data_IF_274787104658
#
_entry.id   IF_274787104658
#
_cell.length_a   1.000
_cell.length_b   1.000
_cell.length_c   1.000
_cell.angle_alpha   90.00
_cell.angle_beta   90.00
_cell.angle_gamma   90.00
#
_symmetry.space_group_name_H-M   'P 1'
#
loop_
_entity.id
_entity.type
_entity.pdbx_description
1 polymer ?
#
# COMPACT_ATOMS: atom_id res chain seq x y z
N UNK A 1 -0.31 -5.68 11.59
CA UNK A 1 -0.34 -5.37 10.40
C UNK A 1 -1.00 -6.17 9.65
N UNK A 2 -2.83 -5.95 9.98
CA UNK A 2 -3.61 -6.97 9.85
C UNK A 2 -4.78 -6.68 8.68
N UNK A 3 -4.42 -5.77 7.82
CA UNK A 3 -5.59 -5.50 6.72
C UNK A 3 -5.13 -6.13 5.32
N UNK A 4 -3.62 -6.36 4.77
CA UNK A 4 -3.42 -6.92 3.35
C UNK A 4 -2.24 -8.28 3.60
N UNK A 5 -2.49 -8.79 5.15
CA UNK A 5 -1.45 -9.90 5.19
C UNK A 5 -0.01 -10.25 3.93
N UNK A 6 0.67 -9.02 4.02
CA UNK A 6 1.00 -9.03 2.80
C UNK A 6 2.98 -9.16 3.73
N UNK A 7 3.68 -9.84 3.03
CA UNK A 7 5.32 -10.16 3.35
C UNK A 7 5.46 -8.70 3.24
N UNK A 8 6.41 -8.16 4.14
CA UNK A 8 7.76 -7.22 4.18
C UNK A 8 8.30 -6.53 2.99
N UNK A 9 8.70 -7.68 1.73
CA UNK A 9 9.43 -7.40 0.93
C UNK A 9 8.49 -6.90 -0.32
N UNK A 10 6.71 -7.73 -0.32
CA UNK A 10 5.89 -6.74 -0.97
C UNK A 10 5.96 -5.32 -0.26
N UNK A 11 5.55 -5.49 0.72
CA UNK A 11 5.21 -3.85 1.32
C UNK A 11 6.53 -2.82 1.09
N UNK A 12 7.40 -3.09 0.78
CA UNK A 12 8.67 -2.25 0.70
C UNK A 12 8.60 -1.82 -0.90
N UNK A 13 8.62 -3.23 -1.70
CA UNK A 13 8.43 -2.58 -3.40
C UNK A 13 7.33 -1.84 -3.52
N UNK A 14 5.82 -1.87 -3.13
CA UNK A 14 4.68 -1.02 -3.32
C UNK A 14 5.06 0.39 -2.63
N UNK A 15 5.84 0.38 -1.48
CA UNK A 15 6.22 1.71 -0.92
C UNK A 15 7.12 2.51 -1.98
N UNK A 16 8.41 1.83 -2.49
CA UNK A 16 9.30 2.16 -3.61
C UNK A 16 8.97 2.42 -4.77
N UNK A 17 8.15 1.95 -5.21
CA UNK A 17 7.23 2.01 -6.94
C UNK A 17 6.29 3.08 -6.14
N UNK A 18 6.02 3.76 -5.32
CA UNK A 18 4.91 4.75 -5.13
C UNK A 18 3.16 3.85 -5.29
N UNK A 19 3.46 2.84 -5.49
CA UNK A 19 1.79 2.45 -5.84
C UNK A 19 1.05 2.60 -4.46
N UNK A 20 1.86 2.67 -3.36
CA UNK A 20 1.17 2.40 -2.06
C UNK A 20 0.96 3.82 -1.08
N UNK A 21 -0.09 4.78 -1.08
CA UNK A 21 0.68 6.00 -0.46
C UNK A 21 0.49 6.04 0.93
N UNK A 22 1.82 6.69 1.33
CA UNK A 22 2.43 6.30 2.76
C UNK A 22 2.21 8.35 3.43
N UNK A 23 2.73 8.46 4.57
CA UNK A 23 2.32 9.29 5.48
C UNK A 23 3.76 9.30 6.22
N UNK A 24 4.65 10.18 6.23
CA UNK A 24 5.42 9.74 7.31
C UNK A 24 4.90 11.43 8.41
N UNK A 25 4.90 10.56 9.75
CA UNK A 25 4.25 11.28 11.15
C UNK A 25 5.64 10.80 12.05
N UNK A 26 6.59 12.40 11.91
CA UNK A 26 7.68 12.12 12.89
C UNK A 26 8.36 11.21 12.20
N UNK A 27 8.74 10.17 13.48
CA UNK A 27 10.17 9.11 12.96
C UNK A 27 9.26 8.13 12.41
N UNK A 28 7.46 7.63 12.11
CA UNK A 28 6.93 6.92 11.77
C UNK A 28 6.70 6.92 10.39
N UNK A 29 6.49 5.94 9.75
CA UNK A 29 5.79 5.77 8.30
C UNK A 29 4.62 5.12 8.99
N UNK A 30 3.01 5.57 8.42
CA UNK A 30 1.77 5.28 8.43
C UNK A 30 1.27 5.07 7.07
N UNK A 31 0.35 4.59 6.71
CA UNK A 31 -0.89 4.56 5.58
C UNK A 31 -2.35 4.42 6.02
N UNK A 32 -2.65 5.34 5.00
CA UNK A 32 -3.95 5.89 4.87
C UNK A 32 -4.90 4.39 5.10
N UNK A 33 -5.71 4.57 5.71
CA UNK A 33 -6.86 3.87 5.47
C UNK A 33 -7.36 3.63 3.92
N UNK A 34 -8.17 4.71 3.32
CA UNK A 34 -8.23 5.30 2.15
C UNK A 34 -6.99 4.80 0.93
N UNK A 35 -5.79 4.43 1.58
CA UNK A 35 -4.82 4.45 0.59
C UNK A 35 -4.55 2.31 0.37
N UNK A 36 -5.01 1.81 1.26
CA UNK A 36 -5.38 0.32 1.10
C UNK A 36 -6.42 -0.13 0.10
N UNK A 37 -7.65 0.50 0.18
CA UNK A 37 -8.65 0.95 -0.70
C UNK A 37 -8.16 1.10 -2.58
N UNK A 38 -7.40 2.67 -2.12
CA UNK A 38 -6.95 2.50 -3.70
C UNK A 38 -6.38 1.66 -4.22
N UNK A 39 -5.32 1.32 -3.41
CA UNK A 39 -4.61 -0.01 -3.80
C UNK A 39 -5.23 -1.02 -4.34
N UNK A 40 -6.04 -1.75 -3.59
CA UNK A 40 -6.54 -2.97 -3.72
C UNK A 40 -7.19 -2.72 -4.76
N UNK A 41 -8.55 -1.52 -5.19
CA UNK A 41 -9.18 -1.19 -6.59
C UNK A 41 -8.24 -1.14 -8.00
N UNK A 42 -7.24 -0.26 -7.86
CA UNK A 42 -6.17 -0.06 -8.67
C UNK A 42 -5.00 -1.10 -9.32
N UNK A 43 -5.36 -2.20 -8.17
CA UNK A 43 -5.14 -3.67 -8.56
C UNK A 43 -5.63 -4.70 -9.19
N UNK A 44 -7.08 -4.78 -9.21
CA UNK A 44 -7.92 -5.15 -9.11
C UNK A 44 -8.55 -5.27 -11.03
N UNK A 45 -8.52 -3.59 -11.00
CA UNK A 45 -8.27 -2.79 -12.76
C UNK A 45 -7.41 -3.48 -13.65
N UNK A 46 -6.01 -3.22 -12.87
CA UNK A 46 -5.18 -3.85 -13.74
C UNK A 46 -4.82 -5.42 -14.16
N UNK A 47 -5.65 -6.14 -12.93
CA UNK A 47 -5.52 -7.67 -13.11
C UNK A 47 -6.97 -8.14 -14.29
N UNK A 48 -7.88 -7.33 -14.47
CA UNK A 48 -9.06 -7.11 -15.14
C UNK A 48 -8.48 -6.83 -16.45
N UNK A 49 -7.65 -6.46 -16.73
CA UNK A 49 -6.64 -5.97 -18.11
C UNK A 49 -6.09 -6.76 -19.03
#
# INVERSE_FOLDING_TARGET
MARLKIGRSALYDLLRTRRLASLTIGRARRIPAHALDDYVQRHLEEVAR
#
